data_IF_715824550536
#
_entry.id   IF_715824550536
#
_cell.length_a   1.000
_cell.length_b   1.000
_cell.length_c   1.000
_cell.angle_alpha   90.00
_cell.angle_beta   90.00
_cell.angle_gamma   90.00
#
_symmetry.space_group_name_H-M   'P 1'
#
loop_
_entity.id
_entity.type
_entity.pdbx_description
1 polymer ?
#
# COMPACT_ATOMS: atom_id res chain seq x y z
N UNK A 1 -12.17 22.72 18.36
CA UNK A 1 -11.28 21.75 17.74
C UNK A 1 -10.69 20.76 17.87
N UNK A 2 -10.61 19.59 17.17
CA UNK A 2 -9.95 18.66 17.75
C UNK A 2 -9.23 18.81 17.85
N UNK A 3 -8.15 18.10 18.95
CA UNK A 3 -6.86 18.26 18.90
C UNK A 3 -6.09 17.00 18.47
N UNK A 4 -4.29 17.64 18.56
CA UNK A 4 -3.59 17.06 17.50
C UNK A 4 -3.95 14.89 17.88
N UNK A 5 -4.48 14.81 19.50
CA UNK A 5 -4.95 13.27 19.82
C UNK A 5 -5.45 12.93 19.04
N UNK A 6 -6.34 13.51 19.71
CA UNK A 6 -8.03 12.82 18.68
C UNK A 6 -7.75 12.66 16.93
N UNK A 7 -7.50 13.92 16.48
CA UNK A 7 -6.89 13.88 15.24
C UNK A 7 -6.19 12.34 14.85
N UNK A 8 -4.64 12.09 15.64
CA UNK A 8 -4.03 11.06 15.32
C UNK A 8 -5.02 9.60 15.60
N UNK A 9 -5.75 9.82 16.70
CA UNK A 9 -6.69 8.69 17.54
C UNK A 9 -7.66 8.32 15.98
N UNK A 10 -7.84 9.05 15.57
CA UNK A 10 -9.08 9.02 14.09
C UNK A 10 -8.56 8.53 13.05
N UNK A 11 -6.88 9.16 12.68
CA UNK A 11 -6.28 8.65 11.21
C UNK A 11 -6.15 7.41 11.71
N UNK A 12 -5.60 6.75 12.91
CA UNK A 12 -5.52 5.91 12.88
C UNK A 12 -6.38 4.35 12.91
N UNK A 13 -7.49 4.37 13.27
CA UNK A 13 -8.39 3.45 13.75
C UNK A 13 -9.16 3.66 12.00
N UNK A 14 -9.15 4.72 11.05
CA UNK A 14 -9.24 4.94 9.66
C UNK A 14 -8.13 3.87 8.99
N UNK A 15 -6.84 3.77 9.60
CA UNK A 15 -5.75 3.15 8.59
C UNK A 15 -5.85 1.46 8.84
N UNK A 16 -6.17 1.52 10.26
CA UNK A 16 -6.42 0.46 10.47
C UNK A 16 -7.60 -0.84 9.95
N UNK A 17 -8.64 0.14 9.66
CA UNK A 17 -10.14 -0.34 9.18
C UNK A 17 -9.42 -0.80 7.60
N UNK A 18 -8.83 0.00 7.13
CA UNK A 18 -8.52 0.25 5.38
C UNK A 18 -7.34 -1.33 5.63
N UNK A 19 -6.55 -1.86 6.44
CA UNK A 19 -5.37 -2.13 6.26
C UNK A 19 -5.66 -3.93 5.43
N UNK A 20 -7.01 -4.26 5.60
CA UNK A 20 -7.67 -5.33 5.11
C UNK A 20 -7.27 -5.23 3.61
N UNK A 21 -8.63 -4.01 3.37
CA UNK A 21 -8.87 -3.69 2.14
C UNK A 21 -7.70 -3.63 1.14
N UNK A 22 -6.60 -2.77 1.66
CA UNK A 22 -5.60 -2.57 1.10
C UNK A 22 -4.57 -3.44 0.38
N UNK A 23 -4.51 -4.90 1.43
CA UNK A 23 -3.78 -6.21 1.19
C UNK A 23 -5.07 -6.63 0.11
N UNK A 24 -6.11 -7.23 0.03
CA UNK A 24 -7.17 -7.63 -0.83
C UNK A 24 -6.70 -7.07 -2.46
N UNK A 25 -7.10 -5.50 -2.13
CA UNK A 25 -7.26 -4.49 -3.45
C UNK A 25 -5.50 -5.00 -3.89
N UNK A 26 -4.51 -5.18 -2.88
CA UNK A 26 -3.16 -4.87 -3.97
C UNK A 26 -2.62 -6.63 -4.54
N UNK A 27 -3.14 -8.21 -3.80
CA UNK A 27 -3.49 -8.73 -4.50
C UNK A 27 -3.87 -9.32 -5.79
N UNK A 28 -5.28 -8.46 -5.97
CA UNK A 28 -6.31 -7.94 -7.25
C UNK A 28 -5.71 -7.63 -8.06
N UNK A 29 -4.84 -6.22 -7.69
CA UNK A 29 -3.87 -5.47 -8.84
C UNK A 29 -2.65 -6.48 -9.86
N UNK A 30 -2.26 -7.28 -9.33
CA UNK A 30 -0.91 -8.33 -9.71
C UNK A 30 -1.42 -8.55 -10.85
N UNK A 31 -2.51 -9.56 -11.26
CA UNK A 31 -3.14 -10.28 -12.35
C UNK A 31 -3.12 -9.05 -13.32
N UNK A 32 -3.66 -7.60 -13.14
CA UNK A 32 -3.91 -6.52 -14.04
C UNK A 32 -2.70 -5.72 -14.17
N UNK A 33 -1.54 -6.06 -13.52
CA UNK A 33 -0.05 -4.87 -13.71
C UNK A 33 0.32 -6.58 -14.99
N UNK A 34 0.37 -7.42 -14.73
CA UNK A 34 1.04 -8.17 -15.68
C UNK A 34 0.13 -8.32 -17.01
N UNK A 35 -0.96 -8.23 -16.65
CA UNK A 35 -1.64 -8.15 -17.82
C UNK A 35 -1.48 -6.85 -18.78
N UNK A 36 -1.63 -5.78 -18.23
CA UNK A 36 -1.00 -4.66 -18.70
C UNK A 36 -0.48 -4.49 -19.82
N UNK A 37 1.11 -5.07 -18.35
CA UNK A 37 2.70 -4.79 -18.84
C UNK A 37 2.93 -5.29 -20.11
N UNK A 38 2.24 -6.82 -20.46
CA UNK A 38 2.25 -7.51 -21.29
C UNK A 38 2.06 -7.01 -22.73
N UNK A 39 0.83 -6.31 -23.01
CA UNK A 39 0.41 -5.74 -23.97
C UNK A 39 0.92 -4.51 -24.41
N UNK A 40 2.01 -3.93 -23.46
CA UNK A 40 2.26 -2.89 -24.09
C UNK A 40 3.51 -3.48 -25.23
N UNK A 41 3.81 -4.79 -25.13
CA UNK A 41 4.62 -5.04 -26.29
C UNK A 41 6.26 -4.46 -25.81
N UNK A 42 7.17 -4.81 -24.81
CA UNK A 42 8.45 -4.97 -24.58
C UNK A 42 9.04 -6.20 -24.91
N UNK A 43 8.66 -6.93 -25.28
CA UNK A 43 9.64 -8.28 -25.62
C UNK A 43 9.29 -9.17 -24.37
N UNK A 44 9.51 -10.35 -25.01
CA UNK A 44 9.08 -12.15 -24.05
C UNK A 44 9.88 -11.75 -22.40
N UNK A 45 11.34 -11.34 -23.10
CA UNK A 45 12.11 -11.27 -21.68
C UNK A 45 11.69 -10.52 -20.75
N UNK A 46 11.49 -9.28 -21.00
CA UNK A 46 11.24 -8.39 -20.09
C UNK A 46 9.69 -8.55 -19.38
N UNK A 47 8.81 -8.84 -20.13
CA UNK A 47 7.67 -9.92 -20.24
C UNK A 47 7.80 -10.61 -18.69
N UNK A 48 8.61 -11.70 -18.85
CA UNK A 48 8.67 -12.64 -18.04
C UNK A 48 9.37 -12.26 -16.62
N UNK A 49 10.58 -11.13 -16.72
CA UNK A 49 11.47 -11.05 -15.45
C UNK A 49 10.16 -9.73 -14.79
N UNK A 50 9.12 -9.23 -15.45
CA UNK A 50 8.18 -8.35 -14.93
C UNK A 50 7.26 -9.38 -14.30
N UNK A 51 6.82 -10.29 -15.01
CA UNK A 51 5.74 -11.38 -14.03
C UNK A 51 6.24 -11.91 -13.37
N UNK A 52 7.55 -12.57 -13.25
CA UNK A 52 7.85 -13.03 -12.29
C UNK A 52 8.37 -11.81 -11.01
N UNK A 53 9.02 -11.13 -11.07
CA UNK A 53 8.92 -9.81 -10.18
C UNK A 53 7.52 -9.89 -9.18
N UNK A 54 6.58 -9.34 -10.06
CA UNK A 54 5.25 -9.54 -9.65
C UNK A 54 4.86 -10.31 -9.03
N UNK A 55 4.93 -11.82 -9.40
CA UNK A 55 4.55 -12.76 -8.75
C UNK A 55 4.97 -12.87 -7.41
N UNK A 56 6.20 -12.99 -7.45
CA UNK A 56 7.32 -13.03 -5.75
C UNK A 56 6.93 -11.69 -4.99
N UNK A 57 6.23 -10.03 -5.30
CA UNK A 57 6.52 -9.24 -4.54
C UNK A 57 5.08 -9.75 -3.51
N UNK A 58 5.46 -9.12 -2.20
CA UNK A 58 4.75 -9.38 -1.58
C UNK A 58 3.83 -7.73 -1.03
N UNK A 59 2.11 -7.91 -0.51
CA UNK A 59 2.21 -6.70 0.36
C UNK A 59 2.38 -6.36 1.36
N UNK A 60 3.22 -5.14 1.92
CA UNK A 60 4.06 -5.13 3.51
C UNK A 60 2.49 -4.15 3.77
N UNK A 61 2.28 -4.46 4.96
CA UNK A 61 0.94 -3.29 5.72
C UNK A 61 1.60 -2.18 6.37
N UNK A 62 1.10 -1.17 6.13
CA UNK A 62 1.21 0.17 6.61
C UNK A 62 1.25 -0.68 8.57
N UNK A 63 2.20 0.25 9.40
CA UNK A 63 1.97 0.18 10.59
C UNK A 63 1.36 1.33 11.14
N UNK A 64 0.33 1.32 11.45
CA UNK A 64 -0.67 2.25 12.19
C UNK A 64 -0.29 3.29 13.67
N UNK A 65 0.55 2.71 14.24
CA UNK A 65 1.49 2.86 15.61
C UNK A 65 2.85 3.55 14.90
N UNK A 66 3.44 3.55 14.15
CA UNK A 66 4.72 4.28 13.66
C UNK A 66 3.81 5.49 12.59
N UNK A 67 2.73 5.21 11.90
CA UNK A 67 1.82 6.47 11.42
C UNK A 67 1.40 7.67 12.45
N UNK A 68 0.68 7.24 13.68
CA UNK A 68 0.40 7.74 14.80
C UNK A 68 1.71 8.75 15.63
N UNK A 69 3.01 7.80 15.50
CA UNK A 69 3.80 8.58 16.60
C UNK A 69 3.89 9.88 15.72
N UNK A 70 4.77 9.73 14.16
CA UNK A 70 4.99 10.43 13.74
C UNK A 70 4.68 11.57 12.91
N UNK A 71 3.03 11.21 12.99
CA UNK A 71 2.08 12.28 12.17
C UNK A 71 2.00 13.33 13.71
N UNK A 72 1.89 12.53 15.07
CA UNK A 72 1.52 13.32 15.83
C UNK A 72 3.03 14.50 16.37
N UNK A 73 4.02 13.72 16.42
CA UNK A 73 5.44 14.47 15.90
C UNK A 73 5.20 15.66 15.19
N UNK A 74 5.01 15.60 13.84
CA UNK A 74 5.04 16.32 12.65
C UNK A 74 3.84 17.92 12.87
N UNK A 75 2.65 17.58 13.46
CA UNK A 75 1.64 18.39 13.94
C UNK A 75 1.85 19.48 14.85
N UNK A 76 2.83 18.91 16.14
CA UNK A 76 3.32 19.58 17.24
C UNK A 76 4.74 20.60 16.83
N UNK A 77 5.36 20.45 15.81
CA UNK A 77 6.35 21.53 15.28
C UNK A 77 5.79 22.76 14.41
#
# INVERSE_FOLDING_TARGET
MATIAEMAAKGTDKLRRKAATMASSYEAAKSRAITNYSAVGFGPTRVANYRSGVEAARYIAPDPDKWSRNWTAKMAE
#
